data_IF_503128437018
#
_entry.id   IF_503128437018
#
_cell.length_a   1.000
_cell.length_b   1.000
_cell.length_c   1.000
_cell.angle_alpha   90.00
_cell.angle_beta   90.00
_cell.angle_gamma   90.00
#
_symmetry.space_group_name_H-M   'P 1'
#
loop_
_entity.id
_entity.type
_entity.pdbx_description
1 polymer ?
#
# COMPACT_ATOMS: atom_id res chain seq x y z
N UNK A 1 -10.87 -15.38 -0.28
CA UNK A 1 -10.31 -14.90 -1.74
C UNK A 1 -10.30 -13.27 -1.23
N UNK A 2 -9.86 -12.49 -2.01
CA UNK A 2 -9.60 -10.96 -1.50
C UNK A 2 -11.09 -10.57 -1.15
N UNK A 3 -11.94 -10.62 -1.79
CA UNK A 3 -13.44 -9.48 -1.12
C UNK A 3 -13.58 -10.64 0.44
N UNK A 4 -12.93 -11.89 1.04
CA UNK A 4 -13.80 -12.24 1.92
C UNK A 4 -12.19 -11.81 2.88
N UNK A 5 -11.22 -11.56 2.73
CA UNK A 5 -10.65 -10.75 3.65
C UNK A 5 -11.21 -9.19 3.63
N UNK A 6 -11.39 -8.13 3.19
CA UNK A 6 -11.99 -7.10 2.64
C UNK A 6 -13.09 -6.76 3.56
N UNK A 7 -14.21 -7.98 3.54
CA UNK A 7 -15.54 -8.21 4.52
C UNK A 7 -15.28 -8.14 5.61
N UNK A 8 -14.19 -9.35 5.92
CA UNK A 8 -13.80 -9.58 7.01
C UNK A 8 -13.22 -8.50 7.79
N UNK A 9 -12.52 -7.40 7.32
CA UNK A 9 -11.88 -5.77 7.64
C UNK A 9 -12.86 -4.97 7.67
N UNK A 10 -14.00 -5.18 7.62
CA UNK A 10 -15.09 -4.08 7.48
C UNK A 10 -15.03 -3.10 6.41
N UNK A 11 -14.10 -3.19 5.46
CA UNK A 11 -14.43 -2.27 3.94
C UNK A 11 -14.54 -2.19 3.41
N UNK A 12 -15.56 -2.44 3.33
CA UNK A 12 -17.30 -2.31 2.45
C UNK A 12 -17.85 -1.14 2.93
N UNK A 13 -17.49 -0.46 4.64
CA UNK A 13 -18.52 0.35 4.56
C UNK A 13 -17.74 1.55 5.08
N UNK A 14 -16.15 1.75 4.45
CA UNK A 14 -15.60 2.89 4.63
C UNK A 14 -16.13 3.64 3.75
N UNK A 15 -15.81 5.55 4.27
CA UNK A 15 -16.47 5.70 3.15
C UNK A 15 -15.02 7.12 2.43
N UNK A 16 -15.32 7.91 1.37
CA UNK A 16 -13.96 8.55 0.45
C UNK A 16 -13.98 10.10 1.55
N UNK A 17 -12.90 10.02 1.70
CA UNK A 17 -12.56 11.36 2.76
C UNK A 17 -12.12 12.27 1.67
N UNK A 18 -11.27 11.79 0.56
CA UNK A 18 -10.80 12.47 -0.54
C UNK A 18 -10.50 11.70 -1.74
N UNK A 19 -10.71 12.21 -2.48
CA UNK A 19 -10.44 11.55 -3.53
C UNK A 19 -9.78 13.00 -4.99
N UNK A 20 -8.51 11.81 -5.40
CA UNK A 20 -7.82 12.54 -6.76
C UNK A 20 -7.75 11.83 -7.91
N UNK A 21 -7.77 12.66 -8.97
CA UNK A 21 -7.34 12.30 -9.91
C UNK A 21 -6.55 12.95 -10.82
N UNK A 22 -5.73 12.73 -11.73
CA UNK A 22 -4.34 13.17 -12.91
C UNK A 22 -4.29 12.19 -14.13
N UNK A 23 -4.29 12.95 -14.65
CA UNK A 23 -3.52 12.41 -16.12
C UNK A 23 -1.70 12.25 -16.54
N UNK A 24 -1.61 10.61 -15.84
CA UNK A 24 -0.07 10.87 -16.08
C UNK A 24 0.67 10.44 -17.35
N UNK A 25 1.46 10.98 -17.87
CA UNK A 25 1.96 10.76 -18.90
C UNK A 25 3.00 9.59 -18.99
N UNK A 26 2.22 8.72 -18.48
CA UNK A 26 3.54 6.80 -19.05
C UNK A 26 2.03 6.16 -19.20
N UNK A 27 2.49 4.81 -19.94
CA UNK A 27 1.86 3.92 -20.13
C UNK A 27 0.85 3.62 -18.37
N UNK A 28 -0.21 3.21 -18.43
CA UNK A 28 -0.90 2.42 -17.50
C UNK A 28 -0.53 1.09 -17.16
N UNK A 29 0.29 0.49 -17.52
CA UNK A 29 1.06 -0.62 -16.94
C UNK A 29 2.28 -0.65 -16.00
N UNK A 30 3.06 0.99 -16.70
CA UNK A 30 4.30 1.31 -16.22
C UNK A 30 3.68 1.80 -14.73
N UNK A 31 2.68 2.15 -14.85
CA UNK A 31 2.24 3.10 -13.57
C UNK A 31 1.67 2.52 -12.30
N UNK A 32 1.36 1.22 -13.17
CA UNK A 32 0.94 0.18 -11.57
C UNK A 32 1.39 -0.64 -11.42
N UNK A 33 3.13 -0.94 -12.29
CA UNK A 33 3.92 -1.31 -11.53
C UNK A 33 4.51 -1.23 -10.33
N UNK A 34 4.47 0.36 -10.40
CA UNK A 34 5.35 0.51 -8.95
C UNK A 34 4.31 0.62 -7.47
N UNK A 35 3.08 -0.29 -8.18
CA UNK A 35 2.44 -0.88 -6.96
C UNK A 35 2.48 -2.12 -6.90
N UNK A 36 2.92 -2.88 -7.15
CA UNK A 36 3.25 -4.28 -7.58
C UNK A 36 4.23 -5.36 -6.74
N UNK A 37 4.87 -4.17 -6.31
CA UNK A 37 6.41 -4.95 -5.11
C UNK A 37 6.72 -3.25 -4.66
N UNK A 38 7.27 -3.91 -3.37
CA UNK A 38 7.58 -2.42 -2.19
C UNK A 38 9.00 -2.32 -2.09
N UNK A 39 9.90 -2.94 -3.00
CA UNK A 39 11.62 -2.48 -2.90
C UNK A 39 11.87 -1.49 -3.75
N UNK A 40 10.68 -0.98 -4.52
CA UNK A 40 11.41 0.63 -4.79
C UNK A 40 10.94 1.16 -3.75
N UNK A 41 10.12 1.44 -2.45
CA UNK A 41 10.10 2.12 -1.41
C UNK A 41 10.88 2.56 -1.08
N UNK A 42 12.18 1.94 -1.35
CA UNK A 42 13.71 2.50 -0.51
C UNK A 42 13.96 3.50 -1.06
N UNK A 43 13.94 3.53 -2.28
CA UNK A 43 14.41 4.50 -3.35
C UNK A 43 13.70 5.72 -3.89
N UNK A 44 12.39 5.70 -4.05
CA UNK A 44 11.22 6.71 -4.11
C UNK A 44 10.89 7.35 -3.25
N UNK A 45 10.69 6.42 -1.71
CA UNK A 45 10.15 7.09 -0.67
C UNK A 45 11.23 7.06 0.58
N UNK A 46 12.62 8.02 0.70
CA UNK A 46 13.76 7.97 1.47
C UNK A 46 13.30 7.97 2.86
N UNK A 47 11.85 8.82 3.22
CA UNK A 47 11.51 9.23 4.10
C UNK A 47 10.68 7.68 5.40
N UNK A 48 10.58 7.26 4.36
CA UNK A 48 9.88 5.54 4.72
C UNK A 48 10.69 4.81 5.39
N UNK A 49 11.77 4.88 4.40
CA UNK A 49 13.16 3.85 4.68
C UNK A 49 13.84 4.44 6.26
N UNK A 50 13.69 5.57 6.01
CA UNK A 50 14.89 6.31 7.67
C UNK A 50 13.88 5.96 8.65
N UNK A 51 12.70 5.92 8.49
CA UNK A 51 11.70 5.61 9.84
C UNK A 51 11.75 4.67 10.08
N UNK A 52 11.72 3.56 9.28
CA UNK A 52 11.43 2.48 9.34
C UNK A 52 12.91 1.30 8.92
N UNK A 53 13.70 1.61 9.35
CA UNK A 53 14.73 0.67 8.43
C UNK A 53 14.79 -0.96 8.50
N UNK A 54 14.77 -1.04 9.93
CA UNK A 54 14.47 -2.64 10.54
C UNK A 54 13.28 -2.97 9.92
N UNK A 55 12.04 -2.41 9.32
CA UNK A 55 10.99 -3.24 8.34
C UNK A 55 11.75 -3.27 6.77
N UNK A 56 11.90 -2.42 6.11
CA UNK A 56 12.07 -2.76 5.01
C UNK A 56 13.86 -3.37 4.99
N UNK A 57 14.27 -3.51 5.36
CA UNK A 57 16.05 -3.86 5.33
C UNK A 57 15.51 -5.53 5.46
N UNK A 58 14.47 -6.62 6.77
CA UNK A 58 14.48 -7.64 7.04
C UNK A 58 13.45 -8.04 5.30
N UNK A 59 12.97 -6.86 4.72
CA UNK A 59 12.15 -7.25 3.61
C UNK A 59 12.90 -7.56 2.42
N UNK A 60 13.88 -6.26 2.17
CA UNK A 60 14.50 -6.17 0.91
C UNK A 60 15.95 -6.40 1.10
N UNK A 61 16.65 -6.60 2.09
CA UNK A 61 18.35 -6.77 2.85
C UNK A 61 19.01 -5.25 3.03
N UNK A 62 20.15 -5.44 3.33
CA UNK A 62 20.81 -4.35 3.73
C UNK A 62 21.23 -3.43 2.63
N UNK A 63 21.12 -3.78 1.35
CA UNK A 63 21.88 -2.58 0.31
C UNK A 63 20.94 -1.83 0.36
N UNK A 64 20.69 -0.81 0.33
CA UNK A 64 19.73 0.15 0.31
C UNK A 64 20.28 1.38 -0.89
N UNK A 65 21.00 0.90 -1.45
CA UNK A 65 21.45 2.16 -2.89
C UNK A 65 22.08 3.23 -1.96
N UNK A 66 22.47 2.90 -0.51
CA UNK A 66 23.59 4.70 -0.20
C UNK A 66 22.35 5.14 0.81
N UNK A 67 20.64 4.92 0.99
CA UNK A 67 19.85 5.56 1.64
C UNK A 67 19.80 5.37 3.40
N UNK A 68 20.36 4.00 3.37
CA UNK A 68 19.79 3.19 4.49
C UNK A 68 20.11 3.61 5.45
N UNK A 69 19.79 4.47 6.58
CA UNK A 69 20.74 4.59 7.89
C UNK A 69 20.85 3.15 8.24
N UNK A 70 22.01 2.69 8.72
CA UNK A 70 22.21 1.24 9.74
C UNK A 70 21.05 1.08 10.43
N UNK A 71 20.67 0.07 10.75
CA UNK A 71 20.00 -0.52 11.73
C UNK A 71 20.95 -0.51 13.19
N UNK A 72 20.27 0.21 13.67
CA UNK A 72 20.95 0.23 15.43
C UNK A 72 20.13 -0.50 16.19
N UNK A 73 21.18 -1.45 16.27
CA UNK A 73 21.04 -2.68 17.03
C UNK A 73 20.56 -2.49 18.36
N UNK A 74 20.98 -1.35 18.91
CA UNK A 74 21.21 -0.89 20.44
C UNK A 74 20.13 0.31 20.33
N UNK A 75 18.93 0.19 19.53
CA UNK A 75 17.63 1.37 19.97
C UNK A 75 17.16 0.73 21.34
N UNK A 76 16.41 1.60 22.32
CA UNK A 76 15.95 1.13 23.00
C UNK A 76 14.11 1.01 22.73
N UNK A 77 13.74 -0.17 23.54
CA UNK A 77 12.49 -0.63 23.09
C UNK A 77 11.69 1.46 22.79
N UNK A 78 11.91 1.96 24.21
CA UNK A 78 11.42 3.44 23.78
C UNK A 78 11.13 3.79 22.63
N UNK A 79 12.73 4.23 21.85
CA UNK A 79 13.26 4.73 20.68
C UNK A 79 12.49 3.91 19.17
N UNK A 80 12.30 2.29 19.78
CA UNK A 80 11.97 2.07 18.52
C UNK A 80 10.25 2.15 18.80
N UNK A 81 9.64 2.05 19.67
CA UNK A 81 8.03 2.83 19.37
C UNK A 81 8.07 4.19 19.26
N UNK A 82 9.08 5.03 19.26
CA UNK A 82 9.00 5.88 19.26
C UNK A 82 9.20 6.11 17.01
N UNK A 83 9.80 5.52 16.80
CA UNK A 83 10.21 4.79 15.38
C UNK A 83 8.87 4.13 14.26
N UNK A 84 8.37 3.46 14.68
CA UNK A 84 6.96 2.96 14.54
C UNK A 84 5.93 4.19 14.59
N UNK A 85 5.48 4.96 15.91
CA UNK A 85 4.98 5.65 15.69
C UNK A 85 5.36 6.97 14.40
N UNK A 86 6.49 7.73 14.20
CA UNK A 86 6.52 8.01 13.48
C UNK A 86 6.92 8.02 12.03
N UNK A 87 7.10 6.32 11.72
CA UNK A 87 6.75 5.68 10.10
C UNK A 87 5.09 6.05 10.21
N UNK A 88 4.07 5.66 11.24
CA UNK A 88 2.49 5.96 11.05
C UNK A 88 2.38 7.14 10.52
N UNK A 89 2.80 8.12 11.23
CA UNK A 89 2.99 9.32 11.10
C UNK A 89 2.93 10.03 9.45
N UNK A 90 4.34 9.46 9.29
CA UNK A 90 4.77 9.51 7.86
C UNK A 90 3.98 8.60 6.36
N UNK A 91 3.31 7.79 6.91
CA UNK A 91 2.15 7.07 6.20
C UNK A 91 0.87 7.78 5.77
N UNK A 92 0.65 8.43 7.26
CA UNK A 92 -0.47 9.59 7.35
C UNK A 92 -0.59 11.03 6.58
N UNK A 93 0.80 11.39 6.53
CA UNK A 93 0.75 12.50 6.32
C UNK A 93 1.14 12.69 4.70
N UNK A 94 1.99 11.54 4.44
CA UNK A 94 2.17 10.91 3.28
C UNK A 94 1.16 10.63 2.18
N UNK A 95 0.14 10.09 2.32
CA UNK A 95 -1.07 9.49 1.97
C UNK A 95 -2.65 8.96 2.47
N UNK A 96 -2.50 9.86 3.98
CA UNK A 96 -3.94 9.67 4.80
C UNK A 96 -4.84 8.49 5.07
N UNK A 97 -4.88 8.10 3.92
CA UNK A 97 -6.11 6.75 3.35
C UNK A 97 -5.21 4.86 4.05
N UNK A 98 -4.12 5.27 3.89
CA UNK A 98 -3.44 4.39 4.45
C UNK A 98 -3.59 3.97 6.06
N UNK A 99 -2.97 4.97 6.61
CA UNK A 99 -3.29 5.01 7.80
C UNK A 99 -3.76 6.32 8.58
N UNK A 100 -4.75 6.14 9.01
CA UNK A 100 -5.79 7.78 9.04
C UNK A 100 -5.38 8.39 10.08
N UNK A 101 -5.55 9.82 10.49
CA UNK A 101 -5.02 10.19 11.76
C UNK A 101 -5.33 10.40 13.23
N UNK A 102 -6.70 9.48 12.85
CA UNK A 102 -6.66 9.27 14.29
C UNK A 102 -6.62 8.17 14.56
N UNK A 103 -6.24 7.32 13.92
CA UNK A 103 -5.22 5.89 14.57
C UNK A 103 -3.86 6.15 14.68
N UNK A 104 -2.74 7.62 13.83
CA UNK A 104 -1.79 7.89 14.66
C UNK A 104 -1.89 8.72 16.08
N UNK A 105 -3.12 9.38 16.31
CA UNK A 105 -3.12 9.82 17.65
C UNK A 105 -3.19 8.89 18.32
N UNK A 106 -4.07 7.96 18.58
CA UNK A 106 -4.20 6.73 19.36
C UNK A 106 -2.50 5.84 19.33
N UNK A 107 -2.14 6.02 18.75
CA UNK A 107 -0.45 5.57 18.59
C UNK A 107 0.26 6.57 19.67
N UNK A 108 0.12 7.54 19.38
CA UNK A 108 0.78 8.50 20.18
C UNK A 108 0.53 8.38 21.50
N UNK A 109 -0.45 7.98 22.34
CA UNK A 109 -1.10 7.51 23.40
C UNK A 109 -0.03 6.72 23.95
N UNK A 110 -0.01 5.37 22.95
CA UNK A 110 0.89 4.18 23.68
C UNK A 110 2.30 4.63 23.22
N UNK A 111 3.21 5.47 23.28
CA UNK A 111 4.30 6.14 22.73
C UNK A 111 5.19 5.74 24.55
N UNK A 112 4.79 5.60 25.88
CA UNK A 112 5.42 5.31 27.04
C UNK A 112 5.13 4.43 27.80
N UNK A 113 4.04 3.64 26.65
CA UNK A 113 3.27 1.95 27.42
C UNK A 113 4.76 1.34 28.15
N UNK A 114 4.18 -0.07 29.22
CA UNK A 114 5.46 -0.43 29.32
C UNK A 114 4.92 -1.75 28.83
N UNK A 115 6.17 -2.40 28.13
CA UNK A 115 6.26 -3.21 27.03
C UNK A 115 7.82 -4.30 27.41
N UNK A 116 7.90 -5.10 27.46
CA UNK A 116 9.01 -5.99 27.51
C UNK A 116 10.53 -5.83 27.08
N UNK A 117 11.56 -6.15 27.53
CA UNK A 117 12.78 -5.62 27.37
C UNK A 117 13.33 -5.98 25.79
N UNK A 118 12.48 -6.90 25.58
CA UNK A 118 12.34 -7.68 24.40
C UNK A 118 12.01 -6.85 22.78
N UNK A 119 13.21 -5.85 21.77
CA UNK A 119 12.48 -5.34 21.11
C UNK A 119 11.78 -6.07 20.10
N UNK A 120 11.73 -7.02 19.79
CA UNK A 120 10.85 -7.96 19.10
C UNK A 120 9.67 -7.91 19.46
N UNK A 121 9.68 -8.66 20.43
CA UNK A 121 8.39 -8.89 20.99
C UNK A 121 7.44 -7.96 22.04
N UNK A 122 7.97 -7.09 22.16
CA UNK A 122 7.81 -5.05 22.39
C UNK A 122 7.22 -4.67 21.32
N UNK A 123 7.58 -4.70 20.03
CA UNK A 123 6.81 -3.96 19.19
C UNK A 123 5.99 -5.21 18.84
N UNK A 124 5.79 -6.10 18.78
CA UNK A 124 4.47 -7.13 18.81
C UNK A 124 3.37 -6.92 19.46
N UNK A 125 4.05 -6.63 20.80
CA UNK A 125 2.37 -6.62 21.81
C UNK A 125 2.57 -5.08 21.49
N UNK A 126 2.74 -3.82 21.30
CA UNK A 126 2.79 -2.85 20.89
C UNK A 126 1.33 -2.77 20.17
N UNK A 127 1.78 -3.45 18.40
CA UNK A 127 0.53 -3.29 17.92
C UNK A 127 -0.41 -3.98 18.09
N UNK A 128 -0.25 -4.87 19.11
CA UNK A 128 -1.68 -5.48 19.63
C UNK A 128 -2.65 -4.57 20.60
N UNK A 129 -1.63 -4.02 21.48
CA UNK A 129 -2.08 -2.37 22.39
C UNK A 129 -2.83 -1.91 21.18
N UNK A 130 -2.13 -1.14 19.87
CA UNK A 130 -2.41 -0.49 19.43
C UNK A 130 -3.72 -0.86 18.51
N UNK A 131 -3.93 -2.14 17.63
CA UNK A 131 -4.91 -2.46 17.50
C UNK A 131 -6.45 -2.71 18.32
N UNK A 132 -5.87 -2.94 19.61
CA UNK A 132 -7.17 -2.96 20.65
C UNK A 132 -7.58 -1.50 21.00
N UNK A 133 -6.66 -0.91 21.05
CA UNK A 133 -6.96 0.74 21.32
C UNK A 133 -8.13 1.42 20.03
N UNK A 134 -7.15 1.58 18.57
CA UNK A 134 -8.17 1.45 17.62
C UNK A 134 -9.48 1.07 17.70
N UNK A 135 -10.00 -0.24 17.96
CA UNK A 135 -10.67 -0.65 17.71
C UNK A 135 -12.04 -0.31 18.78
N UNK A 136 -11.33 0.00 20.45
CA UNK A 136 -12.18 0.37 21.27
C UNK A 136 -12.46 1.93 21.13
N UNK A 137 -11.42 2.80 21.30
CA UNK A 137 -11.66 3.79 20.92
C UNK A 137 -13.12 4.15 19.76
N UNK A 138 -12.79 3.96 18.31
CA UNK A 138 -13.42 4.03 17.27
C UNK A 138 -15.10 3.78 17.53
N UNK A 139 -14.34 2.54 18.32
CA UNK A 139 -16.39 1.76 18.26
C UNK A 139 -17.16 2.78 19.43
N UNK A 140 -15.92 3.36 20.60
CA UNK A 140 -16.84 3.93 21.57
C UNK A 140 -17.34 5.30 20.63
N UNK A 141 -16.69 6.02 19.75
CA UNK A 141 -17.03 6.71 18.66
C UNK A 141 -18.13 6.79 17.85
N UNK A 142 -18.71 5.78 17.55
CA UNK A 142 -19.86 4.95 16.86
C UNK A 142 -19.29 4.74 15.38
N UNK A 143 -17.95 4.36 15.40
CA UNK A 143 -17.88 3.56 14.25
C UNK A 143 -17.81 2.18 14.00
N UNK A 144 -18.19 1.71 13.06
CA UNK A 144 -18.07 -0.18 12.97
C UNK A 144 -17.40 -0.71 12.36
N UNK A 145 -16.23 -0.48 13.05
CA UNK A 145 -14.70 -1.14 12.92
C UNK A 145 -14.95 -2.83 13.46
N UNK A 146 -14.23 -3.70 13.03
CA UNK A 146 -13.88 -5.11 13.65
C UNK A 146 -12.84 -5.05 14.42
N UNK A 147 -12.72 -5.78 15.30
CA UNK A 147 -11.48 -6.36 16.16
C UNK A 147 -10.68 -6.43 15.68
N UNK A 148 -9.22 -5.57 15.19
CA UNK A 148 -8.16 -6.01 14.66
C UNK A 148 -7.38 -6.87 14.87
N UNK A 149 -7.48 -6.91 16.32
CA UNK A 149 -6.48 -8.14 16.46
C UNK A 149 -7.38 -9.45 16.33
N UNK A 150 -8.46 -9.91 16.48
CA UNK A 150 -9.40 -10.92 15.89
C UNK A 150 -8.60 -11.15 14.41
N UNK A 151 -9.18 -10.18 13.73
CA UNK A 151 -9.22 -10.12 12.05
C UNK A 151 -7.72 -10.18 11.72
N UNK A 152 -6.67 -9.73 12.68
CA UNK A 152 -5.49 -10.08 12.08
C UNK A 152 -4.84 -11.48 12.39
N UNK A 153 -5.49 -12.02 13.00
CA UNK A 153 -5.15 -13.05 13.38
C UNK A 153 -6.32 -14.79 12.46
N UNK A 154 -6.85 -14.34 11.89
CA UNK A 154 -8.12 -15.01 11.04
C UNK A 154 -8.00 -14.67 9.42
N UNK A 155 -7.24 -13.57 9.36
CA UNK A 155 -7.43 -12.79 7.99
C UNK A 155 -5.98 -11.73 7.95
N UNK A 156 -5.02 -12.16 8.40
CA UNK A 156 -3.69 -11.56 7.99
C UNK A 156 -3.67 -10.59 7.09
N UNK A 157 -3.15 -9.46 7.13
CA UNK A 157 -2.86 -8.51 6.51
C UNK A 157 -1.68 -8.08 5.33
N UNK A 158 -2.66 -8.01 4.46
CA UNK A 158 -1.33 -8.13 2.80
C UNK A 158 -1.19 -6.41 2.80
N UNK A 159 -0.22 -5.96 2.54
CA UNK A 159 0.57 -4.62 2.42
C UNK A 159 -0.22 -4.17 1.07
N UNK A 160 -0.47 -5.05 0.07
CA UNK A 160 -1.37 -4.45 -0.77
C UNK A 160 -2.40 -5.52 -1.77
N UNK A 161 -3.54 -5.37 -1.94
CA UNK A 161 -5.00 -6.53 -2.18
C UNK A 161 -5.04 -6.05 -3.58
N UNK A 162 -4.62 -6.80 -4.38
CA UNK A 162 -4.71 -6.75 -5.93
C UNK A 162 -6.26 -7.06 -6.27
N UNK A 163 -7.08 -6.54 -7.41
CA UNK A 163 -8.10 -6.35 -8.23
C UNK A 163 -7.62 -6.06 -9.52
N UNK A 164 -7.34 -7.28 -10.28
CA UNK A 164 -7.22 -6.99 -11.53
C UNK A 164 -8.52 -6.75 -12.53
N UNK A 165 -8.49 -6.08 -13.67
CA UNK A 165 -6.94 -5.60 -13.65
C UNK A 165 -6.30 -3.84 -13.31
N UNK A 166 -6.74 -3.49 -12.49
CA UNK A 166 -5.75 -2.05 -12.43
C UNK A 166 -6.84 -1.35 -10.65
N UNK A 167 -7.33 -2.35 -9.87
CA UNK A 167 -7.89 -1.84 -8.66
C UNK A 167 -6.64 -2.17 -7.56
N UNK A 168 -6.15 -1.67 -7.01
CA UNK A 168 -5.14 -1.70 -5.77
C UNK A 168 -6.06 -0.92 -4.44
N UNK A 169 -5.80 -2.11 -3.17
CA UNK A 169 -6.13 -1.81 -1.86
C UNK A 169 -5.16 -2.12 -0.99
N UNK A 170 -5.29 -0.98 -0.18
CA UNK A 170 -4.24 -1.00 0.57
C UNK A 170 -4.38 -0.33 2.56
N UNK A 171 -4.86 -1.48 2.58
CA UNK A 171 -5.64 -1.50 4.02
C UNK A 171 -4.84 -1.51 5.53
N UNK A 172 -4.51 -1.31 6.56
CA UNK A 172 -3.62 -1.10 7.52
C UNK A 172 -4.44 -1.98 8.87
N UNK A 173 -5.19 -0.61 9.37
CA UNK A 173 -5.68 -0.85 10.65
C UNK A 173 -7.39 -0.99 10.08
N UNK A 174 -8.00 0.21 10.28
CA UNK A 174 -9.52 0.65 9.84
C UNK A 174 -9.70 1.25 8.88
N UNK A 175 -8.51 2.18 8.07
CA UNK A 175 -8.72 2.94 7.33
C UNK A 175 -7.97 2.12 5.85
N UNK A 176 -8.51 2.48 4.83
CA UNK A 176 -8.03 2.04 3.64
C UNK A 176 -7.15 2.82 2.32
N UNK A 177 -6.09 2.82 1.85
CA UNK A 177 -5.87 3.90 0.94
C UNK A 177 -6.64 2.93 -0.51
N UNK A 178 -7.11 3.83 -1.63
CA UNK A 178 -7.31 3.09 -2.90
C UNK A 178 -6.66 3.36 -4.41
N UNK A 179 -5.66 2.28 -5.00
CA UNK A 179 -5.60 2.82 -6.29
C UNK A 179 -6.50 2.28 -7.40
N UNK A 180 -6.96 3.03 -8.74
CA UNK A 180 -7.61 3.13 -9.74
C UNK A 180 -6.49 3.55 -11.29
N UNK A 181 -5.66 2.73 -12.28
CA UNK A 181 -5.55 2.99 -13.43
C UNK A 181 -5.49 2.45 -14.18
N UNK A 182 -6.05 3.69 -15.32
CA UNK A 182 -6.76 3.58 -16.41
C UNK A 182 -6.27 3.73 -17.65
N UNK A 183 -5.94 3.06 -18.79
CA UNK A 183 -5.44 3.57 -20.08
C UNK A 183 -6.15 4.69 -20.86
N UNK A 184 -5.28 5.22 -21.14
CA UNK A 184 -6.04 6.66 -22.37
C UNK A 184 -4.95 6.18 -23.38
N UNK A 185 -4.16 5.55 -23.99
CA UNK A 185 -3.43 5.21 -24.79
C UNK A 185 -2.29 4.59 -24.10
N UNK A 186 -1.50 4.25 -24.97
CA UNK A 186 -0.05 3.78 -24.69
C UNK A 186 0.96 4.75 -24.12
N UNK A 187 0.75 5.69 -24.20
CA UNK A 187 2.16 6.99 -23.48
C UNK A 187 1.28 7.65 -22.54
N UNK A 188 0.12 7.22 -22.33
CA UNK A 188 -0.63 8.10 -20.90
C UNK A 188 -1.97 7.18 -20.15
N UNK A 189 -1.97 7.76 -19.29
CA UNK A 189 -3.13 7.16 -18.17
C UNK A 189 -3.98 7.80 -17.00
N UNK A 190 -5.17 7.57 -16.78
CA UNK A 190 -5.90 7.97 -15.82
C UNK A 190 -5.59 7.57 -14.21
N UNK A 191 -4.84 8.29 -13.46
CA UNK A 191 -4.55 7.58 -11.89
C UNK A 191 -5.05 8.64 -11.12
N UNK A 192 -5.90 7.52 -10.23
CA UNK A 192 -7.30 7.65 -9.44
C UNK A 192 -6.62 7.60 -8.31
N UNK A 193 -6.59 8.37 -6.95
CA UNK A 193 -6.41 8.04 -5.64
C UNK A 193 -7.36 8.05 -4.36
N UNK A 194 -7.99 7.16 -3.44
CA UNK A 194 -8.99 7.78 -2.72
C UNK A 194 -8.13 7.14 -1.31
N UNK A 195 -8.41 8.10 -0.31
CA UNK A 195 -8.58 8.00 0.84
C UNK A 195 -9.85 7.33 1.65
N UNK A 196 -10.02 6.12 2.00
CA UNK A 196 -10.87 5.72 2.66
C UNK A 196 -11.32 5.52 4.14
N UNK A 197 -12.09 5.91 4.94
CA UNK A 197 -12.39 5.89 6.42
C UNK A 197 -13.34 5.35 6.55
N UNK A 198 -13.65 4.84 7.62
CA UNK A 198 -14.86 4.62 8.49
C UNK A 198 -15.36 6.01 9.12
N UNK A 199 -16.72 5.99 9.55
CA UNK A 199 -17.13 7.01 9.90
C UNK A 199 -18.70 6.64 10.19
N UNK A 200 -18.47 7.92 11.69
CA UNK A 200 -19.94 7.33 12.23
C UNK A 200 -20.95 7.53 11.67
N UNK A 201 -22.28 6.80 12.25
CA UNK A 201 -23.39 7.06 11.77
C UNK A 201 -24.00 8.08 12.23
N UNK A 202 -24.30 8.83 11.31
CA UNK A 202 -25.02 10.48 11.48
C UNK A 202 -23.83 11.47 11.99
N UNK A 203 -22.79 11.18 11.98
CA UNK A 203 -21.38 12.17 11.73
C UNK A 203 -21.30 13.05 10.73
N UNK A 204 -21.59 14.12 10.68
CA UNK A 204 -21.11 14.95 9.42
C UNK A 204 -20.57 14.91 8.47
N UNK A 205 -20.27 14.28 8.03
CA UNK A 205 -19.53 13.78 6.62
C UNK A 205 -19.87 13.75 5.63
N UNK A 206 -19.53 14.64 4.64
CA UNK A 206 -19.63 14.83 3.00
C UNK A 206 -18.85 13.77 2.44
N UNK A 207 -19.53 12.36 1.68
CA UNK A 207 -18.67 11.39 0.64
C UNK A 207 -18.13 12.24 -0.44
N UNK A 208 -17.01 12.33 -0.53
CA UNK A 208 -16.35 12.39 -1.81
C UNK A 208 -16.97 11.69 -2.83
N UNK A 209 -17.61 12.19 -3.86
CA UNK A 209 -17.92 11.50 -5.25
C UNK A 209 -18.03 11.46 -6.48
N UNK A 210 -17.09 12.96 -6.35
CA UNK A 210 -16.06 13.40 -7.54
C UNK A 210 -15.01 13.37 -7.41
N UNK A 211 -13.69 12.43 -8.58
CA UNK A 211 -12.29 13.52 -8.16
C UNK A 211 -12.20 14.94 -7.94
N UNK A 212 -11.63 15.12 -7.08
CA UNK A 212 -10.54 16.20 -7.78
C UNK A 212 -9.24 16.35 -8.70
N UNK A 213 -9.55 16.76 -9.86
CA UNK A 213 -8.89 16.89 -10.50
C UNK A 213 -7.92 18.08 -11.11
N UNK A 214 -6.33 17.02 -10.50
CA UNK A 214 -5.15 17.92 -10.45
C UNK A 214 -4.18 17.71 -11.45
N UNK A 215 -3.37 18.54 -12.41
CA UNK A 215 -2.04 18.13 -12.94
C UNK A 215 -0.97 17.05 -12.12
N UNK A 216 -0.65 16.22 -13.20
CA UNK A 216 0.16 14.96 -12.23
C UNK A 216 1.17 15.48 -11.30
N UNK A 217 1.94 16.88 -11.65
CA UNK A 217 2.93 17.74 -10.65
C UNK A 217 2.57 18.37 -9.89
N UNK A 218 1.12 18.40 -9.58
CA UNK A 218 0.44 19.45 -8.46
C UNK A 218 1.40 19.24 -7.20
N UNK A 219 1.30 20.07 -6.73
CA UNK A 219 1.77 19.93 -5.02
C UNK A 219 0.75 20.13 -3.62
N UNK A 220 -0.30 19.76 -4.75
CA UNK A 220 -1.40 19.71 -3.77
C UNK A 220 -1.73 18.09 -3.43
N UNK A 221 -1.29 17.02 -4.33
CA UNK A 221 -1.08 15.93 -3.54
C UNK A 221 -0.63 15.91 -2.62
N UNK A 222 -0.74 14.50 -1.90
CA UNK A 222 -0.07 14.01 -0.82
C UNK A 222 1.05 13.67 -1.22
N UNK A 223 2.69 13.42 -0.77
CA UNK A 223 3.49 13.89 -0.94
C UNK A 223 3.92 12.31 -1.31
N UNK A 224 3.91 11.11 -0.98
CA UNK A 224 4.06 9.67 -1.84
C UNK A 224 3.53 9.56 -2.92
N UNK A 225 2.77 9.83 -3.38
CA UNK A 225 1.58 10.08 -5.05
C UNK A 225 2.54 11.16 -5.74
N UNK A 226 2.75 12.12 -5.28
CA UNK A 226 3.91 13.38 -5.89
C UNK A 226 5.28 12.65 -6.06
N UNK A 227 5.82 11.97 -5.44
CA UNK A 227 7.35 10.73 -5.28
C UNK A 227 6.85 10.40 -6.68
N UNK A 228 5.97 9.45 -7.01
CA UNK A 228 5.34 8.47 -7.44
C UNK A 228 5.62 9.03 -8.91
N UNK A 229 4.42 10.10 -8.69
CA UNK A 229 3.97 10.68 -10.25
C UNK A 229 5.50 12.19 -10.76
N UNK A 230 6.41 11.89 -9.96
CA UNK A 230 7.67 12.71 -10.42
C UNK A 230 8.35 11.03 -10.94
N UNK A 231 8.86 9.92 -10.33
CA UNK A 231 9.37 9.12 -11.60
C UNK A 231 8.47 8.62 -12.54
N UNK A 232 7.37 7.71 -12.56
CA UNK A 232 6.91 6.84 -13.62
C UNK A 232 6.70 7.80 -14.83
N UNK A 233 6.82 9.13 -14.65
CA UNK A 233 6.92 9.63 -16.55
C UNK A 233 8.45 9.08 -17.02
N UNK A 234 9.18 9.45 -15.93
CA UNK A 234 11.24 9.41 -16.31
C UNK A 234 11.36 7.17 -16.52
N UNK A 235 10.26 6.50 -16.07
CA UNK A 235 10.66 5.41 -16.36
C UNK A 235 10.29 5.27 -17.46
N UNK A 236 9.03 5.13 -18.00
CA UNK A 236 8.37 5.83 -19.26
C UNK A 236 9.51 5.69 -20.38
N UNK A 237 10.16 7.38 -20.10
CA UNK A 237 10.92 7.65 -20.90
C UNK A 237 12.35 7.13 -21.50
N UNK A 238 12.16 6.33 -20.01
CA UNK A 238 13.60 5.44 -20.14
C UNK A 238 13.29 3.72 -21.08
N UNK A 239 12.14 3.48 -21.06
CA UNK A 239 11.45 2.61 -21.52
C UNK A 239 11.84 2.24 -22.93
N UNK A 240 11.59 4.11 -23.61
CA UNK A 240 11.69 4.11 -25.18
C UNK A 240 12.95 4.71 -25.44
N UNK A 241 14.32 4.28 -24.27
CA UNK A 241 15.47 4.78 -24.82
C UNK A 241 16.00 3.44 -26.39
N UNK A 242 16.68 4.40 -26.99
CA UNK A 242 17.38 3.12 -28.19
C UNK A 242 17.97 2.00 -28.31
N UNK A 243 18.70 1.95 -26.58
CA UNK A 243 19.39 0.47 -26.01
C UNK A 243 18.68 0.22 -25.05
N UNK A 244 17.32 -0.25 -24.91
CA UNK A 244 16.53 -0.43 -23.76
C UNK A 244 16.41 -1.86 -24.68
N UNK A 245 16.43 -2.70 -24.48
CA UNK A 245 16.11 -4.27 -25.27
C UNK A 245 14.83 -4.83 -24.20
N UNK A 246 15.02 -4.92 -22.99
CA UNK A 246 14.21 -5.86 -22.02
C UNK A 246 14.15 -5.31 -20.85
N UNK A 247 13.33 -5.31 -19.92
CA UNK A 247 13.49 -5.03 -18.51
C UNK A 247 13.84 -6.51 -18.14
N UNK A 248 14.48 -6.50 -16.75
CA UNK A 248 15.17 -8.38 -16.15
C UNK A 248 13.70 -8.07 -14.79
N UNK A 249 13.07 -8.65 -14.34
CA UNK A 249 12.14 -8.73 -13.28
C UNK A 249 12.97 -9.79 -12.27
N UNK A 250 12.67 -9.52 -10.86
CA UNK A 250 13.42 -10.16 -9.68
C UNK A 250 12.47 -11.50 -9.57
N UNK A 251 13.09 -12.35 -10.01
CA UNK A 251 11.90 -14.02 -9.42
C UNK A 251 11.32 -14.36 -8.08
N UNK A 252 12.28 -13.61 -6.97
CA UNK A 252 11.41 -13.39 -5.88
C UNK A 252 10.58 -12.80 -5.38
N UNK A 253 10.52 -11.33 -5.40
CA UNK A 253 9.72 -10.30 -5.32
C UNK A 253 8.90 -9.68 -6.31
N UNK A 254 9.40 -9.47 -7.61
CA UNK A 254 8.75 -9.02 -8.58
C UNK A 254 7.64 -9.70 -9.53
N UNK A 255 7.27 -10.97 -8.71
CA UNK A 255 6.19 -11.65 -9.31
C UNK A 255 4.86 -11.16 -9.54
N UNK A 256 4.09 -10.12 -8.91
CA UNK A 256 3.25 -9.72 -9.32
C UNK A 256 2.94 -9.17 -10.69
N UNK A 257 4.14 -8.16 -11.08
CA UNK A 257 4.25 -7.74 -11.91
C UNK A 257 4.55 -8.71 -12.87
N UNK A 258 5.25 -9.88 -13.13
CA UNK A 258 5.22 -10.48 -14.08
C UNK A 258 3.92 -11.56 -14.49
N UNK A 259 3.07 -12.26 -13.71
CA UNK A 259 1.99 -13.05 -13.38
C UNK A 259 0.95 -11.93 -14.20
N UNK A 260 1.27 -10.68 -13.69
CA UNK A 260 -0.11 -9.68 -14.27
C UNK A 260 -0.03 -9.38 -15.84
N UNK A 261 1.36 -9.01 -16.08
CA UNK A 261 1.61 -9.25 -17.62
C UNK A 261 1.39 -10.47 -18.56
N UNK A 262 1.73 -11.63 -17.78
CA UNK A 262 1.51 -13.22 -18.18
C UNK A 262 -0.46 -13.06 -18.05
N UNK A 263 -0.69 -13.08 -17.43
CA UNK A 263 -2.59 -12.82 -17.76
C UNK A 263 -3.30 -12.29 -18.74
N UNK A 264 -2.16 -10.63 -19.09
CA UNK A 264 -3.14 -9.84 -19.74
C UNK A 264 -2.71 -10.58 -21.68
N UNK A 265 -1.56 -11.45 -21.65
CA UNK A 265 -1.00 -11.82 -22.70
C UNK A 265 -2.10 -13.11 -22.94
N UNK A 266 -2.59 -13.67 -22.05
CA UNK A 266 -3.49 -15.18 -21.91
C UNK A 266 -4.59 -14.29 -22.72
N UNK A 267 -5.57 -13.00 -22.15
CA UNK A 267 -6.60 -12.55 -22.32
C UNK A 267 -6.36 -12.50 -23.86
N UNK A 268 -5.25 -11.81 -24.72
CA UNK A 268 -4.74 -11.24 -25.99
C UNK A 268 -4.97 -12.65 -26.92
N UNK A 269 -4.13 -13.67 -26.26
CA UNK A 269 -4.20 -15.06 -27.29
C UNK A 269 -5.66 -16.32 -27.32
N UNK A 270 -6.15 -15.53 -25.91
CA UNK A 270 -7.32 -16.18 -26.62
C UNK A 270 -7.64 -17.41 -25.51
N UNK A 271 -6.79 -17.16 -24.16
CA UNK A 271 -6.63 -18.60 -22.96
C UNK A 271 -7.94 -19.02 -22.87
N UNK A 272 -8.49 -20.04 -22.41
CA UNK A 272 -10.23 -20.21 -22.23
C UNK A 272 -10.25 -19.37 -20.67
N UNK A 273 -11.24 -18.69 -20.39
CA UNK A 273 -11.67 -17.45 -19.22
C UNK A 273 -11.55 -18.39 -17.64
N UNK A 274 -12.16 -20.10 -17.50
CA UNK A 274 -11.76 -20.96 -16.52
C UNK A 274 -10.73 -20.54 -16.20
N UNK A 275 -9.48 -20.47 -16.82
CA UNK A 275 -8.31 -20.90 -16.79
C UNK A 275 -7.54 -19.20 -16.33
N UNK A 276 -7.91 -18.54 -17.33
CA UNK A 276 -7.52 -16.70 -16.69
C UNK A 276 -8.11 -16.29 -15.77
N UNK A 277 -9.40 -17.10 -15.39
CA UNK A 277 -9.98 -16.81 -13.88
C UNK A 277 -9.68 -17.34 -12.86
N UNK A 278 -8.74 -18.28 -12.89
CA UNK A 278 -8.17 -19.73 -11.92
C UNK A 278 -6.50 -18.41 -11.96
N UNK A 279 -5.88 -17.71 -12.41
CA UNK A 279 -4.86 -17.41 -12.16
C UNK A 279 -5.26 -16.61 -12.07
N UNK A 280 -6.20 -15.31 -12.18
CA UNK A 280 -6.17 -14.05 -11.83
C UNK A 280 -6.37 -14.11 -10.20
N UNK A 281 -7.26 -15.19 -9.74
CA UNK A 281 -7.61 -15.12 -8.40
C UNK A 281 -6.22 -15.46 -7.90
N UNK A 282 -5.22 -15.73 -7.81
CA UNK A 282 -4.00 -15.78 -7.44
C UNK A 282 -2.79 -14.25 -7.26
N UNK A 283 -3.27 -13.59 -7.92
CA UNK A 283 -2.53 -12.22 -7.67
C UNK A 283 -2.65 -11.77 -6.72
N UNK A 284 -4.06 -11.92 -6.09
CA UNK A 284 -4.57 -11.06 -4.97
C UNK A 284 -3.96 -11.08 -3.90
N UNK A 285 -3.23 -12.17 -3.74
CA UNK A 285 -1.78 -12.51 -2.82
C UNK A 285 -0.40 -12.30 -3.17
N UNK A 286 0.16 -12.09 -4.25
CA UNK A 286 1.30 -11.78 -5.11
C UNK A 286 2.03 -10.61 -4.66
N UNK A 287 1.83 -9.85 -4.46
CA UNK A 287 2.41 -8.83 -3.53
C UNK A 287 3.66 -9.06 -3.11
N UNK A 288 4.91 -8.22 -3.52
CA UNK A 288 6.53 -9.29 -3.06
C UNK A 288 6.60 -10.96 -3.35
N UNK A 289 5.95 -11.27 -4.53
CA UNK A 289 5.77 -12.37 -4.28
C UNK A 289 6.08 -13.16 -5.47
N UNK A 290 6.33 -14.41 -5.60
CA UNK A 290 7.07 -14.92 -6.44
C UNK A 290 6.68 -15.57 -8.27
N UNK A 291 7.37 -15.37 -9.16
CA UNK A 291 6.52 -15.52 -10.65
C UNK A 291 5.91 -16.78 -10.24
N UNK A 292 4.96 -17.11 -10.65
CA UNK A 292 3.63 -18.39 -10.87
C UNK A 292 3.74 -19.18 -12.13
N UNK A 293 3.84 -20.35 -12.46
CA UNK A 293 3.39 -21.14 -13.02
C UNK A 293 1.88 -21.47 -13.50
N UNK A 294 1.56 -20.18 -14.70
CA UNK A 294 0.20 -20.57 -14.86
C UNK A 294 -0.50 -21.56 -15.65
N UNK A 295 0.25 -21.98 -17.06
CA UNK A 295 0.04 -23.16 -17.09
C UNK A 295 -0.48 -22.62 -18.72
N UNK A 296 -0.23 -21.82 -19.41
CA UNK A 296 -0.35 -20.67 -20.67
C UNK A 296 0.13 -19.70 -20.72
#
# INVERSE_FOLDING_TARGET
PVLDRLEARGMSKLRSQWWFATVLPANWKVAMEAFMEGYHVMKTHPQLQQAAPMLYNAMYGMDTGGIGIPINPNMSVRDNIKAQIKHLGLLSEGMSGMVHEKEVAIARQLADVELPEDPQQAVMMWYGMLNHQITEQLRASGEDVPDLNAVAVSDPINAVEFIFPNYFLLPLFSSMSAYRIRPLGPESCTFELWSLTHVAEGAEHETVMEPTILPYNSQDFPPIPRQDYANIPIQQKGLHATGFDFMRLSKDIEGLISNYNRIIDGHLKGVPSDKLASATHLLGGNFDGKILELGF
#
